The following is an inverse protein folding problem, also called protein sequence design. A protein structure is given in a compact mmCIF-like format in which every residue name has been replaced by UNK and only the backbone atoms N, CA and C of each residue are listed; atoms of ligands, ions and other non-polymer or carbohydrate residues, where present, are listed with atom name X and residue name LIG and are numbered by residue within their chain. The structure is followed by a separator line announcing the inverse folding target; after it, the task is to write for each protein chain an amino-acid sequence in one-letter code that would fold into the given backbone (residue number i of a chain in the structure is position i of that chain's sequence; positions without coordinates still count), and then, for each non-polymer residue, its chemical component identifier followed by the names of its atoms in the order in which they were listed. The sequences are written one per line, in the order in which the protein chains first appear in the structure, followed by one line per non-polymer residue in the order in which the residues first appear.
data_IF_157772423236
#
_entry.id   IF_157772423236
#
_cell.length_a   1.000
_cell.length_b   1.000
_cell.length_c   1.000
_cell.angle_alpha   90.00
_cell.angle_beta   90.00
_cell.angle_gamma   90.00
#
_symmetry.space_group_name_H-M   'P 1'
#
loop_
_entity.id
_entity.type
_entity.pdbx_description
1 polymer ?
#
# COMPACT_ATOMS: atom_id res chain seq x y z
N UNK A 1 -1.15 6.98 -19.49
CA UNK A 1 -0.18 6.47 -18.68
C UNK A 1 -0.94 5.36 -17.44
N UNK A 2 0.03 3.75 -16.86
CA UNK A 2 -0.23 2.56 -16.18
C UNK A 2 -0.80 3.68 -14.95
N UNK A 3 -1.40 2.84 -14.10
CA UNK A 3 -2.45 3.10 -12.92
C UNK A 3 -0.97 3.51 -12.03
N UNK A 4 0.16 2.23 -11.77
CA UNK A 4 0.99 2.21 -11.11
C UNK A 4 2.02 3.87 -11.02
N UNK A 5 1.66 3.69 -12.47
CA UNK A 5 2.69 5.21 -12.79
C UNK A 5 2.12 6.55 -12.30
N UNK A 6 0.31 6.77 -12.26
CA UNK A 6 0.01 7.60 -11.36
C UNK A 6 -0.20 7.73 -9.95
N UNK A 7 0.18 6.47 -9.48
CA UNK A 7 0.39 6.39 -8.18
C UNK A 7 1.23 6.59 -7.60
N UNK A 8 2.97 6.26 -8.37
CA UNK A 8 3.85 7.03 -7.99
C UNK A 8 4.42 8.81 -8.48
N UNK A 9 3.39 9.11 -8.80
CA UNK A 9 3.61 10.38 -9.38
C UNK A 9 3.02 11.15 -8.49
N UNK A 10 1.70 10.93 -7.76
CA UNK A 10 1.23 11.02 -6.79
C UNK A 10 2.11 11.40 -5.68
N UNK A 11 2.78 10.32 -5.48
CA UNK A 11 3.30 10.11 -4.27
C UNK A 11 4.81 10.89 -4.14
N UNK A 12 5.51 10.93 -5.38
CA UNK A 12 6.03 12.21 -5.64
C UNK A 12 5.76 14.14 -4.82
N UNK A 13 5.22 13.67 -4.92
CA UNK A 13 4.24 15.15 -4.12
C UNK A 13 4.27 15.12 -2.67
N UNK A 14 3.33 14.11 -2.68
CA UNK A 14 3.43 14.04 -1.19
C UNK A 14 2.48 12.38 -0.70
N UNK A 15 2.94 12.26 0.52
CA UNK A 15 2.04 11.10 0.78
C UNK A 15 1.30 11.57 2.13
N UNK A 16 0.17 11.26 2.50
CA UNK A 16 -1.17 11.71 3.48
C UNK A 16 -1.88 10.39 4.01
N UNK A 17 -1.00 9.62 4.85
CA UNK A 17 -1.47 9.13 5.71
C UNK A 17 -2.91 9.45 6.35
N UNK A 18 -3.92 8.52 6.20
CA UNK A 18 -5.32 8.62 7.08
C UNK A 18 -5.34 7.91 8.23
N UNK A 19 -6.35 8.22 8.98
CA UNK A 19 -6.17 7.44 10.57
C UNK A 19 -5.93 5.94 10.73
N UNK A 20 -6.98 4.90 9.67
CA UNK A 20 -7.13 4.22 9.47
C UNK A 20 -5.83 3.45 9.51
N UNK A 21 -4.82 4.03 8.13
CA UNK A 21 -3.47 3.57 8.04
C UNK A 21 -2.50 3.98 8.99
N UNK A 22 -2.71 5.33 10.05
CA UNK A 22 -1.36 5.52 10.93
C UNK A 22 -1.93 4.30 12.02
N UNK A 23 -3.16 4.32 12.65
CA UNK A 23 -3.93 3.00 13.17
C UNK A 23 -2.84 1.85 13.25
N UNK A 24 -2.99 0.88 12.06
CA UNK A 24 -2.65 -0.18 11.81
C UNK A 24 -1.02 -0.17 11.61
N UNK A 25 -0.66 1.02 11.07
CA UNK A 25 1.20 1.20 11.40
C UNK A 25 1.70 1.04 12.46
N UNK A 26 1.13 1.89 13.79
CA UNK A 26 1.20 2.11 14.70
C UNK A 26 1.13 0.88 15.69
N UNK A 27 0.40 -0.18 15.44
CA UNK A 27 0.34 -1.15 16.14
C UNK A 27 1.72 -2.37 16.79
N UNK A 28 2.01 -2.60 17.88
CA UNK A 28 2.81 -2.94 18.69
C UNK A 28 3.75 -3.95 17.99
N UNK A 29 2.89 -5.02 17.21
CA UNK A 29 3.37 -6.51 16.75
C UNK A 29 4.00 -5.82 15.19
N UNK A 30 3.37 -5.43 14.51
CA UNK A 30 3.90 -4.62 13.55
C UNK A 30 4.77 -3.38 13.25
N UNK A 31 4.64 -2.05 13.99
CA UNK A 31 5.11 -0.96 13.53
C UNK A 31 5.56 -0.59 12.14
N UNK A 32 4.78 -0.43 11.42
CA UNK A 32 5.34 -0.11 10.34
C UNK A 32 5.39 1.48 10.35
N UNK A 33 6.93 1.51 9.17
CA UNK A 33 7.56 2.49 9.03
C UNK A 33 6.62 3.62 7.58
N UNK A 34 6.92 4.91 7.70
CA UNK A 34 6.68 5.39 6.53
C UNK A 34 7.46 5.20 5.45
N UNK A 35 9.10 4.74 5.80
CA UNK A 35 9.92 4.52 4.76
C UNK A 35 9.60 2.94 4.50
N UNK A 36 9.04 2.10 4.77
CA UNK A 36 8.53 0.72 4.43
C UNK A 36 7.62 1.13 3.42
N UNK A 37 6.74 1.84 3.93
CA UNK A 37 5.39 2.31 2.92
C UNK A 37 5.90 2.93 1.65
N UNK A 38 6.60 3.74 1.70
CA UNK A 38 7.49 3.96 0.18
C UNK A 38 8.07 3.62 -0.66
N UNK A 39 8.93 2.58 0.18
CA UNK A 39 9.79 1.20 -0.17
C UNK A 39 8.58 0.27 -1.28
N UNK A 40 7.61 0.25 -0.65
CA UNK A 40 6.72 -1.00 -1.14
C UNK A 40 5.94 0.15 -2.49
N UNK A 41 5.64 1.48 -2.48
CA UNK A 41 4.85 2.56 -3.14
C UNK A 41 5.89 2.05 -4.46
N UNK A 42 7.45 2.45 -4.25
CA UNK A 42 8.44 2.56 -5.83
C UNK A 42 8.92 1.57 -5.96
N UNK A 43 8.78 0.16 -5.52
CA UNK A 43 9.67 -0.69 -5.71
C UNK A 43 8.55 -2.48 -5.43
N UNK A 44 7.59 -1.60 -5.68
CA UNK A 44 6.61 -3.27 -5.29
C UNK A 44 5.73 -3.13 -6.47
N UNK A 45 4.67 -4.18 -6.69
CA UNK A 45 4.16 -4.45 -7.71
C UNK A 45 2.29 -4.21 -7.13
N UNK A 46 2.04 -3.42 -8.38
CA UNK A 46 -0.10 -3.71 -8.02
C UNK A 46 -0.45 -4.78 -8.26
N UNK A 47 -1.11 -5.56 -7.30
CA UNK A 47 -1.61 -6.86 -7.10
C UNK A 47 -3.55 -7.05 -6.99
N UNK A 48 -3.61 -6.01 -6.53
CA UNK A 48 -5.82 -5.23 -7.05
C UNK A 48 -5.46 -4.32 -7.03
N UNK A 49 -6.63 -3.77 -8.09
CA UNK A 49 -7.06 -2.04 -8.57
C UNK A 49 -8.65 -2.68 -8.05
N UNK A 50 -8.67 -1.20 -7.58
CA UNK A 50 -10.05 -0.49 -7.34
C UNK A 50 -10.74 0.42 -8.10
N UNK A 51 -11.16 0.19 -9.22
CA UNK A 51 -11.39 1.20 -10.39
C UNK A 51 -12.50 2.21 -9.39
N UNK A 52 -13.73 1.19 -9.17
CA UNK A 52 -15.12 1.44 -8.54
C UNK A 52 -14.88 2.02 -7.20
N UNK A 53 -13.65 2.06 -6.28
CA UNK A 53 -14.04 2.56 -4.96
C UNK A 53 -14.33 4.21 -4.76
N UNK A 54 -15.50 4.03 -3.99
CA UNK A 54 -15.69 5.27 -4.48
C UNK A 54 -15.10 6.70 -3.52
N UNK A 55 -13.93 6.42 -3.11
CA UNK A 55 -13.16 7.45 -2.40
C UNK A 55 -12.18 8.04 -3.58
N UNK A 56 -12.83 7.43 -4.36
CA UNK A 56 -11.44 7.61 -6.00
C UNK A 56 -10.84 6.24 -6.30
N UNK A 57 -10.43 5.99 -7.42
CA UNK A 57 -9.82 4.80 -8.13
C UNK A 57 -8.20 4.89 -7.10
N UNK A 58 -8.44 3.52 -6.01
CA UNK A 58 -7.91 2.52 -4.79
C UNK A 58 -6.55 1.95 -5.56
N UNK A 59 -5.90 1.34 -5.04
CA UNK A 59 -5.25 0.21 -5.50
C UNK A 59 -4.19 -0.88 -4.17
N UNK A 60 -4.05 -1.50 -4.13
CA UNK A 60 -3.42 -2.16 -3.34
C UNK A 60 -2.20 -3.20 -4.11
N UNK A 61 -0.90 -2.58 -3.39
CA UNK A 61 0.12 -2.69 -3.74
C UNK A 61 1.11 -3.70 -2.60
N UNK A 62 1.79 -4.48 -2.99
CA UNK A 62 2.63 -5.35 -2.10
C UNK A 62 4.20 -5.42 -2.39
N UNK A 63 5.01 -5.62 -1.25
CA UNK A 63 6.03 -5.22 -1.76
C UNK A 63 7.13 -5.48 -0.66
N UNK A 64 8.66 -5.91 -0.97
CA UNK A 64 9.13 -6.27 0.40
C UNK A 64 9.71 -4.97 0.96
N UNK A 65 10.18 -4.79 2.20
CA UNK A 65 10.51 -3.85 2.47
C UNK A 65 12.71 -4.28 3.04
N UNK A 66 13.04 -2.99 3.39
CA UNK A 66 14.32 -2.75 4.22
C UNK A 66 14.68 -4.50 5.08
N UNK A 67 13.63 -4.35 6.17
CA UNK A 67 13.21 -5.21 6.90
C UNK A 67 12.93 -6.51 6.47
N UNK A 68 13.25 -7.37 5.30
CA UNK A 68 12.84 -8.52 4.71
C UNK A 68 11.26 -8.70 4.82
N UNK A 69 10.73 -7.90 5.11
CA UNK A 69 9.23 -8.59 5.55
C UNK A 69 8.38 -7.98 4.23
N UNK A 70 7.27 -8.72 3.67
CA UNK A 70 6.57 -8.17 2.61
C UNK A 70 5.26 -7.19 3.55
N UNK A 71 5.13 -6.31 2.92
CA UNK A 71 3.73 -4.62 3.45
C UNK A 71 3.29 -4.67 2.13
N UNK A 72 1.31 -4.73 2.79
CA UNK A 72 0.95 -4.74 2.11
C UNK A 72 0.09 -2.91 1.89
N UNK A 73 -0.07 -2.43 0.61
CA UNK A 73 -0.18 -0.49 0.85
C UNK A 73 -1.79 -0.59 0.10
N UNK A 74 -2.72 0.04 1.13
CA UNK A 74 -3.95 0.34 -0.09
C UNK A 74 -3.72 2.19 -0.16
N UNK A 75 -3.96 2.21 -1.34
CA UNK A 75 -3.66 3.82 -1.73
C UNK A 75 -4.53 4.14 -2.91
N UNK A 76 -4.62 5.71 -2.89
CA UNK A 76 -5.26 6.25 -3.67
C UNK A 76 -4.61 7.67 -4.24
N UNK A 77 -3.94 8.15 -5.70
CA UNK A 77 -3.51 9.22 -6.46
C UNK A 77 -4.88 10.40 -6.07
N UNK A 78 -4.30 11.42 -5.41
CA UNK A 78 -5.16 12.45 -5.82
C UNK A 78 -4.08 13.46 -6.70
N UNK A 79 -5.09 15.02 -7.02
CA UNK A 79 -3.79 15.90 -7.40
C UNK A 79 -2.94 16.10 -6.82
N UNK A 80 -2.86 16.71 -6.01
CA UNK A 80 -1.70 16.89 -4.85
C UNK A 80 -1.11 16.00 -3.81
N UNK A 81 -1.04 14.99 -3.71
CA UNK A 81 -0.51 13.58 -2.83
C UNK A 81 -1.03 12.43 -3.12
N UNK A 82 -0.49 11.36 -2.63
CA UNK A 82 -1.06 9.76 -2.35
C UNK A 82 -1.76 9.87 -1.26
N UNK A 83 -3.07 9.53 -1.10
CA UNK A 83 -3.75 8.99 0.24
C UNK A 83 -3.80 7.48 0.31
N UNK A 84 -2.33 6.94 1.55
CA UNK A 84 -2.83 6.19 1.84
C UNK A 84 -3.74 5.33 3.20
N UNK A 85 -4.29 4.54 2.59
CA UNK A 85 -5.77 4.15 3.20
C UNK A 85 -5.46 3.21 4.07
N UNK A 86 -4.76 2.27 3.82
CA UNK A 86 -4.20 0.83 4.76
C UNK A 86 -2.78 0.80 4.78
N UNK A 87 -2.57 0.42 5.88
CA UNK A 87 -1.03 -0.45 5.38
C UNK A 87 -0.74 -1.55 6.68
N UNK A 88 -0.14 -3.18 6.61
CA UNK A 88 -0.18 -4.23 7.08
C UNK A 88 0.44 -5.39 6.59
N UNK A 89 0.78 -5.71 7.56
CA UNK A 89 1.53 -7.15 7.24
C UNK A 89 0.46 -8.11 6.72
N UNK A 90 0.57 -8.64 5.27
CA UNK A 90 -0.35 -9.44 5.13
C UNK A 90 -0.27 -10.96 5.86
N UNK A 91 -1.40 -11.93 6.57
CA UNK A 91 -1.46 -12.93 7.19
C UNK A 91 -0.88 -14.37 6.12
N UNK A 92 -0.22 -15.01 6.48
CA UNK A 92 -0.23 -16.35 5.52
C UNK A 92 -0.98 -16.81 5.00
N UNK A 93 -1.87 -17.21 5.85
CA UNK A 93 -3.10 -17.56 6.03
C UNK A 93 -4.59 -17.53 5.09
N UNK A 94 -4.62 -16.07 5.13
CA UNK A 94 -4.69 -14.81 3.90
C UNK A 94 -4.78 -15.39 2.46
N UNK A 95 -3.38 -15.00 2.28
CA UNK A 95 -2.71 -14.92 1.09
C UNK A 95 -2.10 -15.98 0.82
N UNK A 96 -1.62 -16.02 -0.52
CA UNK A 96 -0.62 -17.03 -1.36
C UNK A 96 0.85 -17.20 -0.60
N UNK A 97 1.41 -17.82 -0.83
CA UNK A 97 3.02 -17.94 -0.43
C UNK A 97 3.63 -16.49 -0.74
N UNK A 98 3.48 -16.19 -1.92
CA UNK A 98 4.15 -14.82 -2.45
C UNK A 98 3.78 -13.68 -1.89
N UNK A 99 2.57 -13.12 -1.09
CA UNK A 99 1.75 -12.98 -0.74
C UNK A 99 0.78 -12.09 -2.14
N UNK A 100 0.86 -12.07 -3.20
CA UNK A 100 0.46 -11.45 -4.26
C UNK A 100 -1.39 -11.67 -4.36
N UNK A 101 -1.73 -12.96 -3.99
CA UNK A 101 -3.43 -13.68 -4.25
C UNK A 101 -3.84 -14.14 -3.12
N UNK A 102 -4.79 -13.83 -3.09
CA UNK A 102 -5.65 -13.85 -1.92
C UNK A 102 -5.75 -15.30 -1.74
N UNK A 103 -5.89 -16.10 -0.56
CA UNK A 103 -6.32 -17.56 -0.68
C UNK A 103 -8.03 -17.74 -0.69
N UNK A 104 -8.07 -18.86 -1.49
CA UNK A 104 -9.52 -19.04 -1.62
C UNK A 104 -10.48 -19.71 -0.35
#
# INVERSE_FOLDING_TARGET
MPFLEVVREAARKRLLFLPHAIDQMNRPERMISPREVREVIFSGQLIEDYPEDPRGHSCLLSGSTHLNRVIHVVCSPKDAYLAIISAYVPEPDRWEENFTRRRR
#
